data_IF_485964834007
#
_entry.id   IF_485964834007
#
_cell.length_a   1.000
_cell.length_b   1.000
_cell.length_c   1.000
_cell.angle_alpha   90.00
_cell.angle_beta   90.00
_cell.angle_gamma   90.00
#
_symmetry.space_group_name_H-M   'P 1'
#
loop_
_entity.id
_entity.type
_entity.pdbx_description
1 polymer ?
#
# COMPACT_ATOMS: atom_id res chain seq x y z
N UNK A 1 57.61 28.41 -50.74
CA UNK A 1 56.98 29.48 -49.19
C UNK A 1 55.81 29.08 -48.71
N UNK A 2 55.85 27.66 -47.92
CA UNK A 2 54.59 27.25 -47.44
C UNK A 2 53.95 27.81 -45.83
N UNK A 3 52.84 28.39 -46.10
CA UNK A 3 52.47 29.07 -44.98
C UNK A 3 51.10 27.78 -43.70
N UNK A 4 51.82 26.93 -43.12
CA UNK A 4 51.10 26.16 -42.42
C UNK A 4 50.10 26.57 -41.99
N UNK A 5 48.59 26.78 -41.93
CA UNK A 5 47.15 26.72 -41.29
C UNK A 5 47.34 25.82 -40.00
N UNK A 6 47.16 26.36 -39.10
CA UNK A 6 47.37 25.65 -37.67
C UNK A 6 45.69 25.81 -37.52
N UNK A 7 44.94 24.83 -37.66
CA UNK A 7 43.75 25.09 -37.23
C UNK A 7 43.27 24.49 -35.51
N UNK A 8 43.19 25.16 -34.86
CA UNK A 8 42.94 25.01 -33.40
C UNK A 8 41.55 24.37 -33.43
N UNK A 9 41.59 23.17 -33.24
CA UNK A 9 40.06 22.45 -32.74
C UNK A 9 40.46 23.04 -31.25
N UNK A 10 39.13 23.64 -31.05
CA UNK A 10 38.31 24.17 -29.79
C UNK A 10 37.60 23.05 -29.23
N UNK A 11 38.48 22.09 -28.44
CA UNK A 11 37.72 20.84 -27.67
C UNK A 11 36.50 21.32 -26.57
N UNK A 12 35.12 21.34 -27.44
CA UNK A 12 33.63 21.89 -26.90
C UNK A 12 33.38 20.78 -25.69
N UNK A 13 34.21 20.92 -24.50
CA UNK A 13 33.71 19.97 -23.47
C UNK A 13 32.29 19.96 -23.10
N UNK A 14 30.97 18.88 -23.41
CA UNK A 14 30.47 19.22 -22.67
C UNK A 14 29.82 18.69 -21.47
N UNK A 15 29.54 19.43 -20.75
CA UNK A 15 29.12 19.11 -19.19
C UNK A 15 27.71 18.89 -19.27
N UNK A 16 27.37 17.44 -19.47
CA UNK A 16 26.60 17.08 -19.19
C UNK A 16 26.01 17.03 -17.79
N UNK A 17 25.31 17.90 -17.31
CA UNK A 17 25.16 18.08 -15.95
C UNK A 17 23.75 17.10 -16.17
N UNK A 18 24.20 15.86 -14.92
CA UNK A 18 23.20 15.13 -14.41
C UNK A 18 22.15 15.77 -13.49
N UNK A 19 21.34 15.96 -13.90
CA UNK A 19 20.53 16.62 -12.92
C UNK A 19 19.13 15.96 -12.72
N UNK A 20 19.56 14.19 -12.70
CA UNK A 20 18.80 13.38 -12.24
C UNK A 20 19.06 12.53 -10.35
N UNK A 21 20.10 13.33 -10.19
CA UNK A 21 20.12 13.25 -8.75
C UNK A 21 19.29 13.38 -7.42
N UNK A 22 18.51 14.35 -7.90
CA UNK A 22 17.87 14.60 -6.87
C UNK A 22 16.48 14.06 -7.11
N UNK A 23 15.97 13.19 -6.60
CA UNK A 23 14.32 12.58 -6.36
C UNK A 23 15.03 12.08 -4.76
N UNK A 24 14.32 13.39 -3.97
CA UNK A 24 14.70 13.44 -2.87
C UNK A 24 14.17 12.68 -1.94
N UNK A 25 15.71 11.51 -1.36
CA UNK A 25 15.33 10.99 -0.05
C UNK A 25 14.28 11.41 0.79
N UNK A 26 12.93 10.89 0.53
CA UNK A 26 11.87 10.97 1.65
C UNK A 26 12.62 10.38 2.32
N UNK A 27 12.23 11.03 3.67
CA UNK A 27 13.39 9.89 4.94
C UNK A 27 12.34 9.95 5.62
N UNK A 28 11.62 8.40 5.11
CA UNK A 28 10.83 7.83 5.87
C UNK A 28 10.92 7.82 7.30
N UNK A 29 10.52 8.05 8.24
CA UNK A 29 10.51 8.11 9.32
C UNK A 29 11.37 6.77 9.98
N UNK A 30 11.91 6.73 10.85
CA UNK A 30 12.91 5.68 11.18
C UNK A 30 11.67 4.93 12.49
N UNK A 31 11.26 4.00 12.02
CA UNK A 31 10.04 3.07 12.49
C UNK A 31 10.54 2.72 13.72
N UNK A 32 11.70 1.76 13.60
CA UNK A 32 12.12 1.11 14.91
C UNK A 32 11.81 2.13 16.03
N UNK A 33 11.89 3.58 16.08
CA UNK A 33 12.52 4.35 17.03
C UNK A 33 11.97 5.71 16.87
N UNK A 34 10.72 5.73 16.47
CA UNK A 34 9.54 7.11 16.02
C UNK A 34 10.13 8.13 17.43
N UNK A 35 10.58 9.19 17.14
CA UNK A 35 11.04 10.55 18.30
C UNK A 35 9.85 11.09 17.99
N UNK A 36 8.91 11.20 16.94
CA UNK A 36 7.90 12.66 16.97
C UNK A 36 6.38 12.04 16.96
N UNK A 37 5.61 12.51 17.45
CA UNK A 37 4.33 12.35 17.13
C UNK A 37 3.64 12.07 15.58
N UNK A 38 4.46 13.28 14.80
CA UNK A 38 4.35 12.99 13.57
C UNK A 38 5.07 11.78 12.75
N UNK A 39 6.51 11.41 13.34
CA UNK A 39 6.88 10.41 13.13
C UNK A 39 6.14 8.55 12.76
N UNK A 40 5.60 9.08 14.67
CA UNK A 40 4.37 7.44 14.77
C UNK A 40 3.34 8.03 13.65
N UNK A 41 2.85 8.78 13.27
CA UNK A 41 1.91 9.06 11.95
C UNK A 41 2.24 8.93 11.10
N UNK A 42 3.34 8.80 10.29
CA UNK A 42 4.16 8.39 9.34
C UNK A 42 4.00 6.74 9.52
N UNK A 43 4.42 5.96 10.29
CA UNK A 43 4.85 4.60 10.77
C UNK A 43 3.73 4.01 10.82
N UNK A 44 2.66 4.39 10.95
CA UNK A 44 1.19 3.57 11.37
C UNK A 44 0.80 4.34 9.63
N UNK A 45 0.65 5.18 8.71
CA UNK A 45 0.22 4.96 7.34
C UNK A 45 1.03 3.88 6.86
N UNK A 46 2.57 3.75 6.63
CA UNK A 46 3.48 3.30 5.98
C UNK A 46 3.26 1.17 6.22
N UNK A 47 2.68 1.54 7.76
CA UNK A 47 2.25 -0.33 8.25
C UNK A 47 0.51 -0.17 7.58
N UNK A 48 -0.21 0.49 7.60
CA UNK A 48 -1.24 0.27 6.80
C UNK A 48 -1.20 0.44 5.37
N UNK A 49 0.08 1.16 4.47
CA UNK A 49 -0.18 0.93 3.13
C UNK A 49 0.83 -0.63 2.79
N UNK A 50 1.06 -1.10 3.85
CA UNK A 50 2.03 -2.77 3.60
C UNK A 50 0.95 -3.10 3.27
N UNK A 51 -0.12 -3.24 4.53
CA UNK A 51 -1.31 -4.39 5.13
C UNK A 51 -2.19 -4.27 3.59
N UNK A 52 -2.43 -3.11 2.88
CA UNK A 52 -3.73 -2.91 2.19
C UNK A 52 -2.95 -3.53 0.97
N UNK A 53 -1.62 -3.08 0.50
CA UNK A 53 -0.84 -4.41 -0.68
C UNK A 53 -1.32 -5.57 -0.36
N UNK A 54 -1.00 -6.40 0.37
CA UNK A 54 -1.38 -7.41 0.97
C UNK A 54 -3.07 -7.68 1.03
N UNK A 55 -3.80 -7.15 1.12
CA UNK A 55 -5.26 -7.04 0.99
C UNK A 55 -5.29 -6.74 -0.54
N UNK A 56 -5.19 -6.18 -1.33
CA UNK A 56 -5.12 -5.76 -2.79
C UNK A 56 -4.75 -7.25 -3.80
N UNK A 57 -3.68 -7.81 -3.34
CA UNK A 57 -2.87 -9.07 -3.53
C UNK A 57 -4.54 -10.36 -3.71
N UNK A 58 -4.17 -10.77 -2.06
CA UNK A 58 -5.56 -11.94 -1.64
C UNK A 58 -6.91 -11.35 -2.32
N UNK A 59 -7.21 -10.01 -2.41
CA UNK A 59 -8.65 -9.86 -3.13
C UNK A 59 -8.61 -10.49 -4.51
N UNK A 60 -7.56 -9.85 -5.43
CA UNK A 60 -6.94 -10.07 -6.51
C UNK A 60 -7.16 -11.87 -6.84
N UNK A 61 -6.92 -12.42 -6.42
CA UNK A 61 -6.28 -13.91 -6.06
C UNK A 61 -7.74 -14.83 -5.51
N UNK A 62 -8.70 -14.33 -4.97
CA UNK A 62 -10.64 -14.60 -4.70
C UNK A 62 -11.45 -14.44 -5.82
N UNK A 63 -10.73 -13.20 -6.35
CA UNK A 63 -11.69 -12.67 -7.33
C UNK A 63 -11.46 -13.22 -8.77
N UNK A 64 -9.94 -13.57 -8.90
CA UNK A 64 -9.62 -13.72 -10.16
C UNK A 64 -10.73 -15.70 -10.37
N UNK A 65 -10.34 -16.47 -8.95
CA UNK A 65 -10.73 -17.82 -8.55
C UNK A 65 -12.46 -17.94 -9.01
N UNK A 66 -12.97 -16.79 -8.48
CA UNK A 66 -14.64 -16.48 -8.51
C UNK A 66 -15.23 -16.50 -9.92
N UNK A 67 -16.78 -16.86 -10.12
CA UNK A 67 -17.09 -16.65 -11.74
C UNK A 67 -18.44 -16.06 -11.15
N UNK A 68 -19.53 -15.77 -12.08
CA UNK A 68 -20.45 -14.96 -12.09
C UNK A 68 -21.17 -14.62 -10.38
N UNK A 69 -22.12 -15.11 -10.22
CA UNK A 69 -23.30 -14.88 -9.01
C UNK A 69 -21.95 -14.26 -7.89
N UNK A 70 -21.03 -15.94 -7.79
CA UNK A 70 -20.10 -15.16 -6.68
C UNK A 70 -18.92 -14.37 -6.28
N UNK A 71 -18.71 -13.91 -7.87
CA UNK A 71 -17.75 -12.97 -8.05
C UNK A 71 -19.00 -11.86 -7.50
N UNK A 72 -19.69 -11.45 -8.28
CA UNK A 72 -20.54 -10.25 -7.91
C UNK A 72 -20.60 -10.10 -6.23
N UNK A 73 -20.87 -11.41 -5.68
CA UNK A 73 -21.44 -10.75 -4.43
C UNK A 73 -20.28 -10.78 -3.66
N UNK A 74 -18.96 -11.43 -4.07
CA UNK A 74 -18.03 -10.91 -3.48
C UNK A 74 -17.43 -9.31 -3.45
N UNK A 75 -17.23 -9.42 -4.82
CA UNK A 75 -16.84 -7.70 -5.21
C UNK A 75 -18.17 -6.63 -3.98
N UNK A 76 -19.34 -7.15 -4.07
CA UNK A 76 -19.86 -6.25 -2.89
C UNK A 76 -20.08 -6.45 -1.36
N UNK A 77 -19.20 -7.27 -1.35
CA UNK A 77 -18.54 -7.45 0.35
C UNK A 77 -17.57 -7.20 0.54
N UNK A 78 -16.63 -7.03 -0.21
CA UNK A 78 -15.45 -6.35 -0.09
C UNK A 78 -15.71 -4.56 0.03
N UNK A 79 -16.50 -4.44 -0.88
CA UNK A 79 -16.63 -2.49 -0.90
C UNK A 79 -17.77 -2.51 0.45
N UNK A 80 -18.59 -3.19 0.89
CA UNK A 80 -18.74 -2.69 1.82
C UNK A 80 -18.20 -3.50 3.35
N UNK A 81 -17.10 -4.10 3.20
CA UNK A 81 -16.28 -4.30 3.96
C UNK A 81 -15.04 -3.20 4.15
N UNK A 82 -14.79 -2.54 3.00
CA UNK A 82 -14.10 -1.05 2.96
C UNK A 82 -14.69 -0.28 3.67
N UNK A 83 -15.96 0.16 3.62
CA UNK A 83 -17.30 1.48 3.91
C UNK A 83 -16.97 0.61 5.85
N UNK A 84 -17.11 -0.46 6.00
CA UNK A 84 -17.29 -0.98 7.48
C UNK A 84 -15.85 -0.44 7.89
N UNK A 85 -14.71 -1.17 7.45
CA UNK A 85 -13.27 -0.55 7.99
C UNK A 85 -12.92 1.24 8.40
N UNK A 86 -13.71 1.28 6.94
CA UNK A 86 -13.27 2.90 7.08
C UNK A 86 -14.33 3.50 8.39
N UNK A 87 -15.30 3.48 8.50
CA UNK A 87 -16.49 3.95 9.54
C UNK A 87 -15.92 3.50 11.31
N UNK A 88 -15.71 2.18 11.85
CA UNK A 88 -14.93 1.82 12.44
C UNK A 88 -13.83 2.07 12.98
N UNK A 89 -12.55 2.63 12.36
CA UNK A 89 -11.48 3.00 12.38
C UNK A 89 -11.77 4.67 12.36
N UNK A 90 -12.69 5.50 12.01
CA UNK A 90 -12.85 6.85 12.69
C UNK A 90 -13.60 6.83 13.69
N UNK A 91 -14.52 5.27 14.06
CA UNK A 91 -14.84 5.48 15.68
C UNK A 91 -14.25 5.13 17.00
N UNK A 92 -13.21 4.41 16.27
CA UNK A 92 -11.83 4.00 17.52
C UNK A 92 -10.91 5.65 17.64
N UNK A 93 -10.89 5.49 16.79
CA UNK A 93 -9.65 7.70 16.27
C UNK A 93 -10.75 8.69 16.98
N UNK A 94 -11.48 8.58 17.47
CA UNK A 94 -12.39 9.68 18.29
C UNK A 94 -12.35 10.05 19.22
N UNK A 95 -12.11 9.00 19.85
CA UNK A 95 -10.86 9.20 21.16
C UNK A 95 -9.85 9.96 21.23
N UNK A 96 -9.21 9.92 19.94
CA UNK A 96 -7.89 11.20 20.17
C UNK A 96 -8.29 12.22 19.33
N UNK A 97 -9.86 12.91 19.27
CA UNK A 97 -10.44 13.74 17.68
C UNK A 97 -9.47 15.32 18.36
N UNK A 98 -9.02 15.72 17.35
CA UNK A 98 -8.40 16.84 16.97
C UNK A 98 -6.90 17.04 17.97
N UNK A 99 -6.66 15.70 18.23
CA UNK A 99 -5.04 15.66 18.97
C UNK A 99 -4.38 15.09 17.64
N UNK A 100 -2.76 14.90 18.34
CA UNK A 100 -2.10 14.98 16.97
C UNK A 100 -2.01 13.34 16.93
N UNK A 101 -2.12 12.83 18.38
CA UNK A 101 -2.37 10.99 17.65
C UNK A 101 -3.33 10.56 17.22
N UNK A 102 -4.14 11.50 16.78
CA UNK A 102 -5.65 10.48 15.60
C UNK A 102 -5.17 9.99 14.69
N UNK A 103 -4.44 10.28 13.56
CA UNK A 103 -3.75 9.67 13.19
C UNK A 103 -3.36 8.39 12.74
N UNK A 104 -2.48 8.63 13.87
CA UNK A 104 -1.96 7.16 14.16
C UNK A 104 -2.80 6.37 14.59
N UNK A 105 -3.74 6.17 15.51
CA UNK A 105 -5.24 5.40 15.98
C UNK A 105 -5.68 5.13 15.01
N UNK A 106 -6.11 6.02 13.80
CA UNK A 106 -7.13 5.70 12.54
C UNK A 106 -6.17 4.50 11.83
N UNK A 107 -4.86 4.90 11.55
CA UNK A 107 -3.70 4.38 10.64
C UNK A 107 -3.91 2.47 11.34
N UNK A 108 -3.48 2.38 12.97
CA UNK A 108 -2.77 1.14 13.20
C UNK A 108 -4.38 0.55 13.31
N UNK A 109 -5.84 0.89 13.54
CA UNK A 109 -6.89 0.54 13.09
C UNK A 109 -7.16 0.12 12.16
N UNK A 110 -6.63 0.59 10.85
CA UNK A 110 -6.81 0.00 9.26
C UNK A 110 -5.65 -1.03 9.14
N UNK A 111 -4.91 -0.97 9.45
CA UNK A 111 -3.79 -2.32 9.20
C UNK A 111 -4.15 -3.18 9.92
N UNK A 112 -4.46 -2.93 10.88
CA UNK A 112 -4.98 -4.24 11.94
C UNK A 112 -6.44 -5.02 11.55
N UNK A 113 -7.22 -4.27 10.73
CA UNK A 113 -8.55 -4.66 10.17
C UNK A 113 -8.27 -5.42 9.13
N UNK A 114 -7.25 -5.05 8.31
CA UNK A 114 -6.69 -5.02 7.05
C UNK A 114 -6.38 -6.41 7.07
N UNK A 115 -5.35 -6.80 7.83
CA UNK A 115 -4.56 -7.89 8.05
C UNK A 115 -5.51 -9.04 8.52
N UNK A 116 -6.61 -8.90 9.55
CA UNK A 116 -7.67 -9.70 10.00
C UNK A 116 -8.38 -10.23 8.04
N UNK A 117 -8.29 -9.61 7.51
CA UNK A 117 -9.52 -9.54 6.40
C UNK A 117 -8.44 -10.41 5.66
N UNK A 118 -7.42 -10.53 5.52
CA UNK A 118 -6.46 -10.73 4.80
C UNK A 118 -6.48 -12.28 5.04
N UNK A 119 -6.51 -12.59 6.06
CA UNK A 119 -6.02 -13.98 6.78
C UNK A 119 -7.83 -14.55 6.38
N UNK A 120 -8.92 -13.76 7.02
CA UNK A 120 -10.27 -14.57 6.08
C UNK A 120 -10.31 -15.06 4.55
N UNK A 121 -9.75 -13.98 4.08
CA UNK A 121 -9.49 -14.39 2.43
C UNK A 121 -8.59 -15.40 1.90
N UNK A 122 -7.36 -15.54 2.41
CA UNK A 122 -6.37 -16.68 2.67
C UNK A 122 -6.87 -18.00 3.25
N UNK A 123 -8.14 -18.43 3.71
CA UNK A 123 -8.93 -19.55 3.92
C UNK A 123 -9.67 -20.12 2.90
N UNK A 124 -10.68 -18.76 2.12
CA UNK A 124 -11.65 -18.99 1.52
C UNK A 124 -10.96 -19.99 0.40
N UNK A 125 -12.01 -20.81 -0.01
CA UNK A 125 -12.05 -21.96 -1.39
C UNK A 125 -11.46 -23.05 -0.60
N UNK A 126 -10.76 -22.83 0.52
CA UNK A 126 -10.31 -24.30 1.47
C UNK A 126 -10.90 -25.08 2.45
N UNK A 127 -11.86 -25.86 1.18
CA UNK A 127 -13.21 -26.74 1.68
C UNK A 127 -13.30 -27.74 1.62
N UNK A 128 -13.59 -28.35 2.87
CA UNK A 128 -13.49 -29.76 3.07
C UNK A 128 -14.74 -30.58 1.98
N UNK A 129 -14.70 -31.71 1.95
CA UNK A 129 -15.67 -32.57 1.73
C UNK A 129 -16.71 -32.33 2.20
N UNK A 130 -18.40 -32.29 1.78
CA UNK A 130 -19.34 -32.20 2.09
C UNK A 130 -19.71 -30.60 2.38
N UNK A 131 -18.41 -29.63 2.70
CA UNK A 131 -19.32 -28.78 3.04
C UNK A 131 -19.85 -27.45 1.98
N UNK A 132 -21.06 -27.80 2.35
CA UNK A 132 -22.18 -26.90 1.58
C UNK A 132 -21.83 -24.95 1.56
N UNK A 133 -21.34 -24.93 2.54
CA UNK A 133 -21.23 -23.42 3.01
C UNK A 133 -19.98 -22.87 2.10
N UNK A 134 -19.05 -23.72 2.12
CA UNK A 134 -17.71 -23.24 0.79
C UNK A 134 -17.90 -22.87 -0.05
N UNK A 135 -17.84 -21.51 -0.69
CA UNK A 135 -17.57 -21.51 -1.78
C UNK A 135 -16.07 -21.97 -2.40
N UNK A 136 -16.93 -22.86 -3.10
CA UNK A 136 -15.54 -23.72 -4.42
C UNK A 136 -14.82 -22.44 -5.23
N UNK A 137 -13.53 -22.46 -5.25
CA UNK A 137 -12.92 -21.92 -6.26
C UNK A 137 -12.63 -22.85 -7.48
N UNK A 138 -12.38 -22.06 -8.67
CA UNK A 138 -12.03 -22.60 -10.14
C UNK A 138 -10.69 -23.02 -9.92
N UNK A 139 -10.91 -24.70 -9.43
CA UNK A 139 -9.47 -25.24 -10.00
C UNK A 139 -8.70 -25.43 -11.31
#
# INVERSE_FOLDING_TARGET
>A
MNQLLRVSALAMSLVISSAWAQRGDSKHADCKTPETQKAINECAYDDFLAANAGYAESNKLVMDSLQGKSRDLFRRAQKSWIAYRTASCAFESSAAHGGSAQGMVNWQCAARMTRARVAEMNVMGNCLEGDVACVRFKT
#
